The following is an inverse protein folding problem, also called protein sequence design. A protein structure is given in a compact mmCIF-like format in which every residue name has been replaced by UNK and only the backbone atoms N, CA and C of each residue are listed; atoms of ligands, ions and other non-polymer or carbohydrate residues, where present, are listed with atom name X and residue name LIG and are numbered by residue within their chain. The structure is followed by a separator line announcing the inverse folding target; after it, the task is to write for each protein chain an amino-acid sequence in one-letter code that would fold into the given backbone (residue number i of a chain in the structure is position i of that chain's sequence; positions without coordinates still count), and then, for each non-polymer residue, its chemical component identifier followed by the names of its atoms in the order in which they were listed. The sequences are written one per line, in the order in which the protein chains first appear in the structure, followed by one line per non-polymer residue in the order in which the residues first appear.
data_IF_866306940166
#
_entry.id   IF_866306940166
#
_cell.length_a   1.000
_cell.length_b   1.000
_cell.length_c   1.000
_cell.angle_alpha   90.00
_cell.angle_beta   90.00
_cell.angle_gamma   90.00
#
_symmetry.space_group_name_H-M   'P 1'
#
loop_
_entity.id
_entity.type
_entity.pdbx_description
1 polymer ?
#
# COMPACT_ATOMS: atom_id res chain seq x y z
N UNK A 1 -13.45 9.98 -5.43
CA UNK A 1 -13.77 8.76 -4.74
C UNK A 1 -12.11 8.71 -4.13
N UNK A 2 -11.62 8.16 -5.23
CA UNK A 2 -10.32 8.23 -4.89
C UNK A 2 -9.43 8.88 -4.92
N UNK A 3 -9.64 10.11 -4.50
CA UNK A 3 -8.63 11.49 -4.53
C UNK A 3 -7.74 11.40 -3.42
N UNK A 4 -7.67 10.27 -2.58
CA UNK A 4 -6.46 10.18 -1.75
C UNK A 4 -5.92 9.18 -2.46
N UNK A 5 -6.19 8.63 -3.36
CA UNK A 5 -4.88 7.68 -4.07
C UNK A 5 -3.91 8.79 -4.91
N UNK A 6 -4.17 9.72 -5.27
CA UNK A 6 -3.61 10.82 -6.22
C UNK A 6 -2.28 11.58 -5.12
N UNK A 7 -2.27 11.77 -3.73
CA UNK A 7 -1.68 11.94 -2.65
C UNK A 7 -0.34 11.82 -2.85
N UNK A 8 -0.11 10.58 -3.23
CA UNK A 8 1.68 10.06 -2.97
C UNK A 8 1.43 9.33 -4.68
N UNK A 9 1.34 11.04 -5.61
CA UNK A 9 1.52 11.26 -6.41
C UNK A 9 1.76 9.88 -8.09
N UNK A 10 0.99 8.94 -7.79
CA UNK A 10 1.43 7.72 -8.85
C UNK A 10 2.22 6.69 -8.40
N UNK A 11 2.78 6.96 -7.21
CA UNK A 11 3.65 6.40 -6.87
C UNK A 11 3.12 4.79 -6.14
N UNK A 12 2.48 5.24 -4.98
CA UNK A 12 1.24 4.90 -4.03
C UNK A 12 0.15 4.66 -4.13
N UNK A 13 -0.95 3.42 -3.90
CA UNK A 13 -2.02 3.81 -3.82
C UNK A 13 -2.55 3.12 -3.04
N UNK A 14 -3.78 4.31 -1.86
CA UNK A 14 -4.65 3.30 -0.70
C UNK A 14 -5.69 3.07 -1.80
N UNK A 15 -5.84 1.74 -1.29
CA UNK A 15 -7.17 0.85 -2.19
C UNK A 15 -7.97 0.00 -1.26
N UNK A 16 -9.43 0.62 -1.35
CA UNK A 16 -9.96 -0.06 -0.21
C UNK A 16 -10.10 -1.19 -0.85
N UNK A 17 -10.39 -2.44 0.36
CA UNK A 17 -10.65 -4.10 0.01
C UNK A 17 -11.56 -4.27 -1.25
N UNK A 18 -12.63 -3.08 -1.38
CA UNK A 18 -13.59 -4.04 -2.42
C UNK A 18 -12.79 -3.22 -3.80
N UNK A 19 -11.88 -2.59 -3.88
CA UNK A 19 -11.67 -2.47 -5.21
C UNK A 19 -9.79 -3.19 -5.68
N UNK A 20 -9.46 -3.74 -4.50
CA UNK A 20 -7.93 -4.28 -4.99
C UNK A 20 -8.61 -5.36 -5.74
N UNK A 21 -9.44 -6.32 -6.39
CA UNK A 21 -8.96 -7.18 -7.87
C UNK A 21 -8.82 -5.97 -8.95
N UNK A 22 -9.89 -5.43 -8.65
CA UNK A 22 -10.51 -4.17 -10.12
C UNK A 22 -8.98 -3.90 -10.47
N UNK A 23 -8.19 -3.66 -9.88
CA UNK A 23 -6.93 -2.25 -10.16
C UNK A 23 -5.50 -3.57 -9.82
N UNK A 24 -5.30 -4.86 -9.46
CA UNK A 24 -4.68 -6.11 -9.14
C UNK A 24 -3.09 -5.56 -9.73
N UNK A 25 -4.00 -5.26 -10.98
CA UNK A 25 -2.55 -5.70 -12.09
C UNK A 25 -1.85 -4.45 -12.37
N UNK A 26 -2.43 -3.09 -11.76
CA UNK A 26 -1.84 -2.10 -11.89
C UNK A 26 -0.19 -2.16 -10.64
N UNK A 27 -0.21 -3.34 -9.96
CA UNK A 27 0.40 -2.69 -8.80
C UNK A 27 1.79 -4.01 -9.16
N UNK A 28 2.76 -3.18 -8.40
CA UNK A 28 4.15 -4.54 -8.65
C UNK A 28 4.09 -5.04 -7.28
N UNK A 29 4.56 -6.19 -7.25
CA UNK A 29 5.08 -6.92 -5.63
C UNK A 29 6.16 -5.90 -5.23
N UNK A 30 5.60 -6.76 -3.94
CA UNK A 30 6.64 -5.76 -2.76
C UNK A 30 7.38 -7.17 -2.30
N UNK A 31 8.66 -6.74 -1.92
CA UNK A 31 9.62 -7.58 -1.12
C UNK A 31 9.20 -7.47 0.15
N UNK A 32 9.02 -8.36 0.99
CA UNK A 32 8.63 -8.71 2.61
C UNK A 32 9.85 -7.92 2.76
N UNK A 33 10.33 -8.81 3.22
CA UNK A 33 11.75 -7.77 3.77
C UNK A 33 12.11 -6.45 3.76
N UNK A 34 11.46 -5.32 3.21
CA UNK A 34 11.65 -4.47 3.54
C UNK A 34 10.48 -3.60 4.32
N UNK A 35 9.31 -4.63 4.87
CA UNK A 35 8.02 -4.05 5.45
C UNK A 35 7.77 -5.00 6.64
N UNK A 36 8.82 -5.33 7.48
CA UNK A 36 9.10 -6.90 8.76
C UNK A 36 7.76 -6.26 9.22
N UNK A 37 7.16 -7.68 9.75
CA UNK A 37 5.55 -7.20 10.59
C UNK A 37 4.26 -6.64 10.00
N UNK A 38 4.31 -6.16 8.81
CA UNK A 38 3.42 -5.82 8.11
C UNK A 38 2.62 -7.09 7.80
N UNK A 39 1.13 -6.91 7.75
CA UNK A 39 0.14 -7.58 6.62
C UNK A 39 0.06 -7.65 5.54
N UNK A 40 0.17 -8.47 4.52
CA UNK A 40 0.36 -8.47 3.12
C UNK A 40 -0.77 -8.85 2.55
N UNK A 41 -1.19 -8.30 1.13
CA UNK A 41 -2.35 -8.81 0.33
C UNK A 41 -1.33 -9.55 -0.54
N UNK A 42 -2.14 -10.54 -0.54
CA UNK A 42 -0.72 -11.96 -1.47
C UNK A 42 -2.03 -12.50 -2.14
N UNK A 43 -1.04 -12.17 -3.43
CA UNK A 43 -1.75 -13.31 -4.61
C UNK A 43 -0.31 -14.11 -5.65
N UNK A 44 -0.79 -15.04 -6.29
CA UNK A 44 -0.12 -16.24 -6.59
C UNK A 44 1.27 -16.14 -5.43
N UNK A 45 1.32 -16.02 -4.40
CA UNK A 45 2.58 -16.07 -4.01
C UNK A 45 3.39 -15.09 -3.70
N UNK A 46 3.03 -14.11 -4.35
CA UNK A 46 3.40 -12.60 -4.06
C UNK A 46 2.54 -11.64 -3.18
N UNK A 47 3.84 -11.19 -2.53
CA UNK A 47 2.86 -10.35 -1.75
C UNK A 47 2.67 -8.52 -2.53
N UNK A 48 1.69 -8.02 -2.66
CA UNK A 48 1.15 -6.89 -3.55
C UNK A 48 0.90 -5.65 -2.63
N UNK A 49 -0.02 -5.67 -1.30
CA UNK A 49 -0.33 -4.52 -0.93
C UNK A 49 -0.02 -4.54 0.66
N UNK A 50 0.05 -3.70 1.58
CA UNK A 50 0.42 -3.76 2.85
C UNK A 50 -1.01 -3.45 3.80
N UNK A 51 -1.25 -3.66 4.38
CA UNK A 51 -2.66 -3.50 5.08
C UNK A 51 -2.74 -2.31 6.03
N UNK A 52 -3.37 -1.31 5.97
CA UNK A 52 -3.19 0.13 6.79
C UNK A 52 -4.30 0.21 7.66
N UNK A 53 -5.79 -0.39 7.28
CA UNK A 53 -6.58 0.07 8.07
C UNK A 53 -7.63 -1.22 7.88
N UNK A 54 -7.62 -1.49 9.50
CA UNK A 54 -9.09 -2.64 9.40
C UNK A 54 -9.49 -2.58 10.91
N UNK A 55 -10.64 -2.25 10.92
CA UNK A 55 -11.52 -2.14 12.16
C UNK A 55 -11.72 -4.04 13.47
N UNK A 56 -11.13 -4.85 12.35
CA UNK A 56 -11.19 -5.73 13.62
C UNK A 56 -9.95 -5.62 14.40
N UNK A 57 -9.08 -5.30 13.88
CA UNK A 57 -7.56 -5.13 14.81
C UNK A 57 -7.36 -3.86 15.29
N UNK A 58 -7.83 -2.55 14.86
CA UNK A 58 -7.70 -1.42 15.50
C UNK A 58 -7.12 -0.78 14.82
N UNK A 59 -5.85 -1.36 13.53
CA UNK A 59 -5.26 -0.67 12.75
C UNK A 59 -5.78 0.60 12.10
N UNK A 60 -4.85 1.67 12.11
CA UNK A 60 -5.13 2.63 11.28
C UNK A 60 -4.00 3.51 11.23
N UNK A 61 -3.56 3.14 10.26
CA UNK A 61 -2.22 3.98 9.53
C UNK A 61 -2.83 5.48 9.11
N UNK A 62 -1.53 6.41 9.46
CA UNK A 62 -2.03 7.52 9.23
C UNK A 62 -3.28 8.17 9.37
N UNK A 63 -4.38 7.85 10.81
CA UNK A 63 -5.84 8.18 10.97
C UNK A 63 -5.48 10.01 11.00
N UNK A 64 -4.94 10.24 11.27
CA UNK A 64 -4.78 11.80 11.49
C UNK A 64 -4.87 12.74 10.49
N UNK A 65 -4.22 11.98 9.11
CA UNK A 65 -4.51 12.67 7.65
C UNK A 65 -5.18 12.06 6.79
N UNK A 66 -5.84 11.00 7.07
CA UNK A 66 -6.35 9.85 6.11
C UNK A 66 -7.36 9.72 6.96
N UNK A 67 -8.77 9.81 5.72
CA UNK A 67 -10.50 9.45 6.38
C UNK A 67 -10.30 7.86 5.60
N UNK A 68 -10.56 6.73 6.77
CA UNK A 68 -11.20 5.91 6.53
C UNK A 68 -12.38 4.99 6.48
N UNK A 69 -12.95 4.57 5.36
CA UNK A 69 -14.26 4.41 5.14
C UNK A 69 -15.00 3.01 6.66
N UNK A 70 -15.72 3.68 7.05
CA UNK A 70 -15.82 2.26 8.36
C UNK A 70 -16.16 1.54 8.19
N UNK A 71 -15.61 -0.03 8.25
CA UNK A 71 -15.99 -1.05 8.11
C UNK A 71 -15.28 -1.61 6.73
N UNK A 72 -14.39 -0.88 6.00
CA UNK A 72 -13.49 -1.27 4.95
C UNK A 72 -12.10 -1.45 5.03
N UNK A 73 -11.35 -2.61 5.00
CA UNK A 73 -10.40 -2.50 5.15
C UNK A 73 -9.61 -2.23 3.83
N UNK A 74 -8.23 -1.26 4.06
CA UNK A 74 -7.83 -0.69 3.40
C UNK A 74 -6.03 -1.13 3.03
N UNK A 75 -5.73 -0.37 1.70
CA UNK A 75 -4.49 -1.94 1.34
C UNK A 75 -3.68 -0.33 1.22
N UNK A 76 -2.01 -0.23 1.16
CA UNK A 76 -1.46 0.49 0.40
C UNK A 76 -0.52 -0.25 -0.80
N UNK A 77 -0.57 0.16 -1.97
CA UNK A 77 -0.03 -0.22 -2.99
C UNK A 77 0.97 0.48 -3.92
N UNK A 78 1.65 -0.52 -4.64
CA UNK A 78 2.87 0.70 -5.12
C UNK A 78 2.81 0.36 -7.09
N UNK A 79 2.70 1.28 -7.39
CA UNK A 79 2.60 1.72 -8.96
C UNK A 79 3.23 1.01 -9.69
N UNK A 80 3.06 -0.37 -10.73
CA UNK A 80 4.10 -1.14 -10.93
C UNK A 80 5.08 -0.42 -12.14
N UNK A 81 4.35 1.06 -12.88
CA UNK A 81 4.89 1.66 -13.52
C UNK A 81 5.84 2.39 -12.89
N UNK A 82 5.79 2.93 -11.71
CA UNK A 82 6.61 3.69 -10.62
C UNK A 82 8.39 3.71 -10.80
N UNK A 83 9.21 4.59 -11.35
CA UNK A 83 10.35 4.59 -11.23
C UNK A 83 11.48 4.33 -10.18
N UNK A 84 10.51 4.68 -8.92
CA UNK A 84 10.88 4.55 -7.77
C UNK A 84 10.79 3.60 -7.15
N UNK A 85 10.55 2.71 -7.73
CA UNK A 85 10.41 0.92 -6.91
C UNK A 85 11.72 0.12 -6.33
N UNK A 86 12.78 0.44 -6.98
CA UNK A 86 13.79 -0.29 -6.62
C UNK A 86 14.43 -1.85 -7.99
N UNK A 87 15.32 -2.18 -7.32
CA UNK A 87 16.04 -3.50 -8.47
C UNK A 87 14.56 -4.36 -9.18
N UNK A 88 14.33 -4.46 -10.27
CA UNK A 88 13.64 -5.89 -10.53
C UNK A 88 12.37 -5.59 -10.43
N UNK A 89 11.99 -4.58 -10.85
CA UNK A 89 10.29 -4.32 -10.98
C UNK A 89 9.83 -4.43 -9.75
N UNK A 90 10.30 -4.60 -8.61
CA UNK A 90 9.69 -4.69 -7.50
C UNK A 90 9.92 -3.76 -6.58
N UNK A 91 9.04 -3.77 -5.52
CA UNK A 91 9.32 -2.62 -4.32
C UNK A 91 10.25 -3.12 -3.49
N UNK A 92 11.46 -2.84 -3.33
CA UNK A 92 12.65 -3.09 -2.94
C UNK A 92 13.14 -2.16 -1.82
N UNK A 93 14.01 -1.22 -3.00
CA UNK A 93 14.84 0.16 -2.23
C UNK A 93 14.74 1.30 -2.49
N UNK A 94 13.59 1.48 -3.79
CA UNK A 94 13.55 2.50 -3.86
C UNK A 94 12.81 4.00 -3.14
N UNK A 95 13.20 5.02 -3.73
CA UNK A 95 12.49 5.93 -3.33
C UNK A 95 10.61 5.89 -2.23
N UNK A 96 9.98 5.14 -4.05
CA UNK A 96 8.99 5.22 -3.15
C UNK A 96 8.51 3.90 -1.84
N UNK A 97 9.60 3.47 -1.83
CA UNK A 97 9.42 2.26 -0.63
C UNK A 97 9.78 3.02 0.60
N UNK A 98 11.09 3.64 0.59
CA UNK A 98 11.30 5.11 1.33
C UNK A 98 9.84 5.77 1.98
N UNK A 99 9.50 6.18 0.98
CA UNK A 99 8.39 7.17 1.44
C UNK A 99 6.88 6.16 1.84
N UNK A 100 6.71 4.91 1.73
CA UNK A 100 6.13 4.22 2.05
C UNK A 100 6.68 3.71 3.82
N UNK A 101 7.55 3.70 4.19
CA UNK A 101 8.02 3.13 5.30
C UNK A 101 7.63 4.26 6.33
N UNK A 102 8.33 5.55 5.71
CA UNK A 102 7.57 6.66 6.47
C UNK A 102 6.25 7.08 6.67
N UNK A 103 5.46 6.71 5.63
CA UNK A 103 4.21 6.67 5.73
C UNK A 103 3.55 5.76 6.92
N UNK A 104 4.01 4.70 6.81
CA UNK A 104 3.36 3.49 7.89
C UNK A 104 3.48 3.98 9.47
N UNK A 105 4.61 5.31 9.45
CA UNK A 105 4.58 4.91 10.97
C UNK A 105 4.33 6.45 11.55
N UNK A 106 3.16 7.14 10.28
CA UNK A 106 2.56 8.17 10.94
C UNK A 106 1.04 7.78 11.62
N UNK A 107 1.01 8.59 13.11
CA UNK A 107 -0.13 8.30 13.99
C UNK A 107 -1.44 7.97 12.66
#
# INVERSE_FOLDING_TARGET
MFDQTAILRGDLYLIPQSDVETYLASFAPIDRAAFPGMTFYESDGEAYGILINDEATGLKVASRYIYYMPGERCWLFFNRDSQHLGSDDRATDGAAVTVAQHFLKLP
#
